data_IF_644452490419
#
_entry.id   IF_644452490419
#
_cell.length_a   1.000
_cell.length_b   1.000
_cell.length_c   1.000
_cell.angle_alpha   90.00
_cell.angle_beta   90.00
_cell.angle_gamma   90.00
#
_symmetry.space_group_name_H-M   'P 1'
#
loop_
_entity.id
_entity.type
_entity.pdbx_description
1 polymer ?
#
# COMPACT_ATOMS: atom_id res chain seq x y z
N UNK A 1 -24.64 -28.66 -9.55
CA UNK A 1 -22.99 -28.09 -10.02
C UNK A 1 -23.24 -28.18 -11.21
N UNK A 2 -22.70 -26.83 -11.90
CA UNK A 2 -22.92 -26.74 -13.50
C UNK A 2 -21.39 -26.99 -14.10
N UNK A 3 -21.13 -27.87 -15.11
CA UNK A 3 -19.50 -28.24 -15.32
C UNK A 3 -19.68 -28.01 -16.91
N UNK A 4 -18.67 -27.25 -17.63
CA UNK A 4 -18.43 -27.04 -19.04
C UNK A 4 -17.19 -26.97 -19.44
N UNK A 5 -16.66 -28.02 -19.70
CA UNK A 5 -15.31 -28.31 -20.68
C UNK A 5 -14.62 -29.75 -19.95
N UNK A 6 -13.16 -30.03 -20.70
CA UNK A 6 -12.82 -31.28 -20.31
C UNK A 6 -12.06 -31.15 -19.25
N UNK A 7 -12.34 -32.49 -18.25
CA UNK A 7 -11.88 -32.86 -17.01
C UNK A 7 -12.35 -31.29 -16.20
N UNK A 8 -13.69 -30.39 -15.89
CA UNK A 8 -14.57 -29.39 -14.92
C UNK A 8 -15.07 -30.74 -14.07
N UNK A 9 -14.61 -30.19 -12.78
CA UNK A 9 -15.31 -31.14 -11.51
C UNK A 9 -15.06 -32.02 -11.43
N UNK A 10 -14.24 -32.85 -12.38
CA UNK A 10 -13.69 -34.30 -12.35
C UNK A 10 -13.94 -35.35 -10.71
N UNK A 11 -13.07 -34.43 -9.87
CA UNK A 11 -13.19 -35.50 -8.79
C UNK A 11 -14.41 -34.83 -7.77
N UNK A 12 -15.28 -34.34 -8.13
CA UNK A 12 -16.42 -33.94 -7.61
C UNK A 12 -16.64 -34.99 -6.56
N UNK A 13 -17.11 -35.20 -5.15
CA UNK A 13 -17.73 -36.35 -4.66
C UNK A 13 -19.18 -35.94 -3.67
N UNK A 14 -18.80 -35.02 -3.13
CA UNK A 14 -20.23 -34.33 -2.25
C UNK A 14 -19.93 -32.50 -2.38
N UNK A 15 -18.68 -32.02 -2.95
CA UNK A 15 -19.49 -30.64 -3.65
C UNK A 15 -20.59 -30.45 -4.35
N UNK A 16 -21.13 -29.34 -3.63
CA UNK A 16 -22.72 -28.17 -4.37
C UNK A 16 -22.30 -27.34 -4.78
N UNK A 17 -23.85 -26.62 -5.56
CA UNK A 17 -23.83 -25.32 -5.84
C UNK A 17 -22.40 -25.01 -6.23
N UNK A 18 -21.67 -25.56 -7.16
CA UNK A 18 -20.46 -25.15 -8.08
C UNK A 18 -20.65 -25.27 -9.09
N UNK A 19 -20.01 -23.48 -10.02
CA UNK A 19 -20.15 -23.39 -11.27
C UNK A 19 -18.58 -23.35 -12.37
N UNK A 20 -18.03 -24.47 -12.98
CA UNK A 20 -16.97 -24.81 -13.44
C UNK A 20 -17.27 -24.94 -14.87
N UNK A 21 -16.86 -23.88 -16.33
CA UNK A 21 -16.61 -23.61 -16.82
C UNK A 21 -14.68 -23.38 -17.73
N UNK A 22 -14.38 -23.91 -18.01
CA UNK A 22 -13.10 -24.34 -19.10
C UNK A 22 -11.99 -25.39 -18.36
N UNK A 23 -10.95 -25.68 -19.90
CA UNK A 23 -10.80 -27.07 -19.22
C UNK A 23 -10.20 -27.17 -17.70
N UNK A 24 -10.57 -28.11 -17.46
CA UNK A 24 -9.91 -28.39 -15.73
C UNK A 24 -10.57 -27.34 -14.74
N UNK A 25 -11.05 -26.63 -14.90
CA UNK A 25 -11.92 -25.66 -13.80
C UNK A 25 -12.52 -27.14 -12.69
N UNK A 26 -11.85 -26.00 -11.22
CA UNK A 26 -12.58 -26.59 -10.32
C UNK A 26 -11.93 -28.78 -9.86
N UNK A 27 -11.06 -28.99 -10.89
CA UNK A 27 -10.82 -30.42 -11.09
C UNK A 27 -10.53 -31.46 -10.20
N UNK A 28 -9.39 -30.32 -8.63
CA UNK A 28 -9.65 -31.76 -7.62
C UNK A 28 -10.58 -31.39 -6.30
N UNK A 29 -11.98 -30.24 -6.75
CA UNK A 29 -12.09 -29.98 -5.61
C UNK A 29 -13.76 -31.22 -5.04
N UNK A 30 -13.03 -31.87 -4.20
CA UNK A 30 -14.34 -32.83 -3.48
C UNK A 30 -15.21 -32.74 -2.59
N UNK A 31 -15.25 -31.90 -2.06
CA UNK A 31 -16.08 -31.49 -0.53
C UNK A 31 -16.59 -29.94 -1.03
N UNK A 32 -15.62 -29.00 -1.40
CA UNK A 32 -15.39 -27.81 -1.17
C UNK A 32 -17.79 -27.10 -2.23
N UNK A 33 -17.98 -26.34 -1.52
CA UNK A 33 -19.50 -25.90 -2.31
C UNK A 33 -19.50 -24.37 -2.13
N UNK A 34 -19.91 -23.64 -3.49
CA UNK A 34 -20.39 -22.47 -3.46
C UNK A 34 -19.02 -22.03 -4.37
N UNK A 35 -18.45 -22.58 -5.33
CA UNK A 35 -17.37 -21.84 -6.05
C UNK A 35 -17.85 -21.82 -7.51
N UNK A 36 -17.64 -20.71 -8.13
CA UNK A 36 -17.26 -20.02 -9.28
C UNK A 36 -16.04 -20.07 -9.37
N UNK A 37 -16.30 -21.06 -10.74
CA UNK A 37 -14.66 -20.73 -11.71
C UNK A 37 -15.09 -20.69 -13.35
N UNK A 38 -14.00 -19.74 -13.83
CA UNK A 38 -14.42 -19.65 -15.29
C UNK A 38 -12.86 -19.51 -15.80
N UNK A 39 -12.49 -20.24 -16.50
CA UNK A 39 -11.06 -20.04 -17.38
C UNK A 39 -10.39 -21.52 -17.22
N UNK A 40 -9.80 -21.47 -18.24
CA UNK A 40 -9.03 -23.07 -18.35
C UNK A 40 -7.86 -23.16 -16.56
N UNK A 41 -8.28 -24.26 -16.17
CA UNK A 41 -7.61 -24.69 -14.77
C UNK A 41 -7.96 -23.14 -13.49
N UNK A 42 -8.84 -22.81 -14.03
CA UNK A 42 -9.51 -21.99 -12.57
C UNK A 42 -10.09 -22.79 -11.36
N UNK A 43 -8.90 -22.67 -10.07
CA UNK A 43 -9.54 -22.95 -8.78
C UNK A 43 -9.24 -24.55 -8.90
N UNK A 44 -7.80 -25.03 -9.98
CA UNK A 44 -7.66 -26.36 -10.50
C UNK A 44 -7.18 -27.11 -9.14
N UNK A 45 -6.64 -26.98 -7.69
CA UNK A 45 -6.33 -27.54 -6.78
C UNK A 45 -6.80 -27.16 -5.32
N UNK A 46 -8.41 -26.39 -5.80
CA UNK A 46 -9.40 -26.19 -4.63
C UNK A 46 -9.79 -28.01 -4.47
N UNK A 47 -9.73 -28.15 -3.01
CA UNK A 47 -10.32 -29.66 -2.47
C UNK A 47 -11.17 -29.37 -1.90
N UNK A 48 -11.70 -28.55 -1.00
CA UNK A 48 -12.64 -28.43 0.50
C UNK A 48 -12.95 -26.95 0.29
N UNK A 49 -12.11 -26.04 0.00
CA UNK A 49 -12.31 -24.67 0.06
C UNK A 49 -13.92 -24.43 -0.42
N UNK A 50 -14.43 -23.17 -0.01
CA UNK A 50 -15.92 -23.09 -0.11
C UNK A 50 -15.64 -21.55 -0.63
N UNK A 51 -16.70 -21.35 -1.01
CA UNK A 51 -17.51 -19.61 -1.66
C UNK A 51 -16.66 -18.97 -2.17
N UNK A 52 -15.55 -19.25 -3.34
CA UNK A 52 -14.81 -19.10 -3.58
C UNK A 52 -14.89 -18.87 -5.30
N UNK A 53 -14.62 -17.10 -5.66
CA UNK A 53 -14.78 -16.76 -7.18
C UNK A 53 -13.46 -16.55 -7.77
N UNK A 54 -13.28 -17.16 -9.11
CA UNK A 54 -12.18 -17.71 -9.90
C UNK A 54 -12.58 -17.38 -11.25
N UNK A 55 -12.48 -15.84 -12.15
CA UNK A 55 -12.18 -15.59 -13.29
C UNK A 55 -10.58 -15.50 -13.93
N UNK A 56 -10.45 -16.42 -15.24
CA UNK A 56 -9.30 -16.35 -15.92
C UNK A 56 -8.35 -17.49 -15.74
N UNK A 57 -7.55 -17.78 -16.58
CA UNK A 57 -6.77 -18.22 -17.01
C UNK A 57 -5.22 -18.82 -15.49
N UNK A 58 -5.89 -20.15 -15.32
CA UNK A 58 -4.85 -20.46 -14.34
C UNK A 58 -5.03 -19.42 -12.92
N UNK A 59 -6.84 -18.51 -12.63
CA UNK A 59 -7.07 -17.89 -11.37
C UNK A 59 -7.11 -18.92 -10.43
N UNK A 60 -6.39 -18.34 -8.94
CA UNK A 60 -6.85 -19.67 -8.35
C UNK A 60 -6.07 -20.68 -8.12
N UNK A 61 -5.42 -21.13 -8.94
CA UNK A 61 -4.59 -22.28 -9.51
C UNK A 61 -4.32 -23.28 -8.18
N UNK A 62 -3.92 -23.02 -7.07
CA UNK A 62 -2.82 -23.60 -5.96
C UNK A 62 -4.35 -23.25 -4.53
N UNK A 63 -5.53 -22.69 -5.25
CA UNK A 63 -5.89 -22.56 -3.75
C UNK A 63 -6.53 -23.71 -3.12
N UNK A 64 -6.26 -23.60 -1.52
CA UNK A 64 -7.25 -24.72 -1.22
C UNK A 64 -8.40 -24.53 0.24
N UNK A 65 -8.16 -23.14 0.34
CA UNK A 65 -9.09 -22.59 1.64
C UNK A 65 -10.22 -21.51 0.95
N UNK A 66 -10.96 -21.20 1.69
CA UNK A 66 -12.57 -20.69 1.29
C UNK A 66 -12.31 -18.89 1.35
N UNK A 67 -13.47 -18.17 1.08
CA UNK A 67 -13.86 -16.28 1.08
C UNK A 67 -12.50 -16.53 -0.11
N UNK A 68 -11.92 -16.92 -1.32
CA UNK A 68 -11.06 -15.95 -2.07
C UNK A 68 -11.90 -15.06 -3.51
N UNK A 69 -11.61 -13.77 -3.90
CA UNK A 69 -12.01 -13.19 -5.33
C UNK A 69 -10.87 -13.26 -6.16
N UNK A 70 -10.64 -14.13 -7.47
CA UNK A 70 -9.50 -14.05 -7.90
C UNK A 70 -9.99 -13.64 -9.54
N UNK A 71 -9.65 -12.18 -9.92
CA UNK A 71 -10.14 -11.89 -11.12
C UNK A 71 -9.01 -11.43 -12.09
N UNK A 72 -8.29 -12.13 -13.26
CA UNK A 72 -7.57 -11.90 -14.34
C UNK A 72 -6.75 -12.86 -14.08
N UNK A 73 -5.62 -13.14 -15.11
CA UNK A 73 -4.78 -14.32 -15.85
C UNK A 73 -3.85 -14.68 -14.36
N UNK A 74 -3.46 -15.50 -14.03
CA UNK A 74 -2.94 -15.93 -12.41
C UNK A 74 -2.90 -14.92 -11.47
N UNK A 75 -4.19 -14.63 -11.43
CA UNK A 75 -4.83 -13.85 -9.71
C UNK A 75 -4.69 -14.65 -8.54
N UNK A 76 -3.88 -14.68 -7.60
CA UNK A 76 -4.49 -15.78 -6.59
C UNK A 76 -3.18 -17.14 -7.45
N UNK A 77 -2.57 -17.36 -7.79
CA UNK A 77 -2.02 -18.57 -8.43
C UNK A 77 -1.28 -19.83 -7.44
N UNK A 78 -0.40 -18.77 -6.49
CA UNK A 78 0.23 -19.63 -5.27
C UNK A 78 -0.68 -19.64 -4.36
N UNK A 79 -1.91 -19.48 -3.99
CA UNK A 79 -2.71 -18.69 -2.67
C UNK A 79 -2.51 -20.67 -2.41
N UNK A 80 -2.38 -21.19 -1.29
CA UNK A 80 -2.68 -22.50 -0.43
C UNK A 80 -3.65 -22.55 0.44
N UNK A 81 -3.12 -21.82 1.80
CA UNK A 81 -4.24 -21.62 2.85
C UNK A 81 -4.58 -20.26 3.18
N UNK A 82 -4.09 -19.23 2.33
CA UNK A 82 -4.90 -17.63 2.25
C UNK A 82 -6.35 -17.92 2.29
N UNK A 83 -7.02 -17.48 3.13
CA UNK A 83 -8.62 -16.66 2.73
C UNK A 83 -8.50 -15.10 3.12
N UNK A 84 -9.78 -14.95 2.55
CA UNK A 84 -10.44 -13.55 2.75
C UNK A 84 -9.67 -12.09 1.74
N UNK A 85 -8.83 -13.09 1.05
CA UNK A 85 -8.01 -12.70 -0.11
C UNK A 85 -8.82 -12.12 -1.60
N UNK A 86 -8.60 -10.41 -1.80
CA UNK A 86 -9.39 -9.97 -3.14
C UNK A 86 -8.36 -9.84 -4.06
N UNK A 87 -8.18 -10.84 -5.31
CA UNK A 87 -7.36 -10.17 -6.52
C UNK A 87 -7.38 -9.81 -7.86
N UNK A 88 -7.84 -8.79 -8.23
CA UNK A 88 -7.92 -7.99 -9.16
C UNK A 88 -7.35 -7.66 -10.48
N UNK A 89 -6.82 -8.42 -11.49
CA UNK A 89 -5.97 -8.23 -12.01
C UNK A 89 -5.24 -9.15 -12.87
N UNK A 90 -4.29 -8.95 -13.84
CA UNK A 90 -3.29 -9.79 -14.15
C UNK A 90 -2.11 -9.83 -13.09
N UNK A 91 -2.02 -11.51 -12.64
CA UNK A 91 -1.14 -11.59 -11.74
C UNK A 91 -1.08 -10.87 -10.02
N UNK A 92 -2.11 -10.09 -9.89
CA UNK A 92 -2.68 -10.16 -9.00
C UNK A 92 -2.59 -10.62 -7.74
N UNK A 93 -1.84 -10.52 -6.29
CA UNK A 93 -1.70 -11.45 -5.38
C UNK A 93 -0.72 -13.02 -5.90
N UNK A 94 -0.32 -13.02 -7.09
CA UNK A 94 -0.03 -14.31 -7.75
C UNK A 94 1.37 -15.22 -6.64
N UNK A 95 2.43 -14.54 -5.75
CA UNK A 95 2.46 -15.38 -5.14
C UNK A 95 2.52 -15.42 -3.14
N UNK A 96 1.23 -15.06 -3.31
CA UNK A 96 0.47 -15.57 -2.11
C UNK A 96 0.28 -16.59 -1.68
N UNK A 97 0.65 -17.26 -0.56
CA UNK A 97 0.82 -18.70 -0.22
C UNK A 97 -0.06 -18.95 1.08
N UNK A 98 -0.19 -18.11 1.96
CA UNK A 98 -0.75 -18.41 3.24
C UNK A 98 -1.41 -16.94 3.77
N UNK A 99 -1.25 -15.55 3.02
CA UNK A 99 -1.47 -14.31 3.83
C UNK A 99 -2.91 -13.97 3.27
N UNK A 100 -3.32 -13.77 4.59
CA UNK A 100 -5.01 -13.44 4.91
C UNK A 100 -5.18 -12.05 4.71
N UNK A 101 -6.75 -11.34 4.10
CA UNK A 101 -6.87 -10.21 4.49
C UNK A 101 -6.84 -9.19 2.70
N UNK A 102 -6.36 -9.76 2.33
CA UNK A 102 -5.29 -9.55 1.29
C UNK A 102 -6.30 -8.34 0.29
N UNK A 103 -6.27 -6.99 0.05
CA UNK A 103 -7.08 -6.59 -1.42
C UNK A 103 -5.98 -5.94 -2.41
N UNK A 104 -5.82 -7.04 -3.41
CA UNK A 104 -5.46 -6.36 -4.21
C UNK A 104 -5.58 -6.32 -5.82
N UNK A 105 -5.72 -4.82 -6.24
CA UNK A 105 -7.11 -4.38 -7.63
C UNK A 105 -5.63 -3.24 -8.89
N UNK A 106 -5.13 -4.41 -9.87
CA UNK A 106 -4.43 -3.59 -10.82
C UNK A 106 -3.18 -5.22 -11.01
N UNK A 107 -2.68 -4.65 -12.16
CA UNK A 107 -1.66 -5.32 -12.92
C UNK A 107 -0.86 -5.83 -11.78
N UNK A 108 -0.04 -6.66 -11.78
CA UNK A 108 0.85 -7.25 -10.50
C UNK A 108 0.90 -6.50 -8.95
N UNK A 109 -0.32 -6.36 -8.36
CA UNK A 109 -0.54 -5.24 -7.25
C UNK A 109 -0.07 -6.85 -5.96
N UNK A 110 0.91 -6.54 -5.32
CA UNK A 110 1.15 -7.44 -3.75
C UNK A 110 1.16 -8.20 -4.73
N UNK A 111 2.28 -8.68 -6.08
CA UNK A 111 2.48 -10.28 -6.29
C UNK A 111 3.41 -11.02 -6.08
N UNK A 112 4.47 -10.24 -4.97
CA UNK A 112 5.59 -10.68 -4.25
C UNK A 112 5.11 -11.33 -3.05
N UNK A 113 3.69 -11.25 -2.74
CA UNK A 113 2.98 -11.02 -1.29
C UNK A 113 3.25 -13.23 -0.97
N UNK A 114 3.97 -13.36 0.06
CA UNK A 114 4.19 -14.69 0.45
C UNK A 114 3.08 -14.84 1.72
N UNK A 115 3.38 -14.53 2.60
CA UNK A 115 2.90 -14.55 4.04
C UNK A 115 2.11 -13.37 4.89
N UNK A 116 2.38 -12.30 4.12
CA UNK A 116 1.43 -10.99 4.69
C UNK A 116 0.11 -11.22 4.75
N UNK A 117 -0.34 -10.37 5.57
CA UNK A 117 -1.50 -10.48 6.05
C UNK A 117 -2.00 -9.03 6.20
N UNK A 118 -3.70 -8.60 5.52
CA UNK A 118 -3.99 -7.47 5.84
C UNK A 118 -3.52 -6.05 4.77
N UNK A 119 -3.33 -6.50 3.83
CA UNK A 119 -2.92 -5.35 3.18
C UNK A 119 -3.40 -5.01 1.95
N UNK A 120 -3.72 -3.65 1.95
CA UNK A 120 -4.61 -2.66 0.55
C UNK A 120 -3.53 -2.33 -0.43
N UNK A 121 -3.96 -3.14 -1.63
CA UNK A 121 -2.84 -2.35 -2.88
C UNK A 121 -3.94 -2.20 -4.04
N UNK A 122 -3.83 -0.67 -4.91
CA UNK A 122 -4.98 -0.36 -5.65
C UNK A 122 -3.76 0.39 -6.39
N UNK A 123 -3.44 -0.09 -7.21
CA UNK A 123 -2.60 0.48 -8.99
C UNK A 123 -1.68 -0.33 -9.73
N UNK A 124 -1.11 -0.27 -10.34
CA UNK A 124 0.11 -0.94 -11.04
C UNK A 124 0.94 -1.03 -10.36
N UNK A 125 1.65 -1.91 -10.40
CA UNK A 125 2.20 -3.01 -9.42
C UNK A 125 2.93 -1.92 -7.89
N UNK A 126 1.79 -1.80 -6.85
CA UNK A 126 1.35 -1.34 -6.02
C UNK A 126 1.54 -2.42 -5.08
N UNK A 127 2.53 -2.25 -4.02
CA UNK A 127 3.10 -2.79 -2.86
C UNK A 127 3.84 -4.06 -3.86
N UNK A 128 4.59 -4.00 -4.58
CA UNK A 128 4.97 -5.08 -5.66
C UNK A 128 5.97 -5.84 -5.02
N UNK A 129 7.38 -5.09 -4.08
CA UNK A 129 8.06 -6.02 -3.24
C UNK A 129 7.60 -6.55 -2.07
N UNK A 130 6.02 -6.49 -1.54
CA UNK A 130 5.91 -6.72 -0.24
C UNK A 130 5.89 -8.43 0.12
N UNK A 131 6.64 -8.88 0.47
CA UNK A 131 7.00 -10.83 0.72
C UNK A 131 5.91 -10.71 2.09
N UNK A 132 6.46 -9.95 3.34
CA UNK A 132 5.96 -10.45 4.81
C UNK A 132 5.45 -8.82 5.59
N UNK A 133 5.36 -7.78 4.86
CA UNK A 133 4.67 -6.76 5.79
C UNK A 133 3.82 -6.90 5.90
N UNK A 134 2.44 -6.51 6.85
CA UNK A 134 1.31 -6.61 7.24
C UNK A 134 0.97 -5.04 7.37
N UNK A 135 -0.80 -4.60 7.45
CA UNK A 135 -1.16 -3.23 7.84
C UNK A 135 -0.87 -1.99 6.76
N UNK A 136 -0.52 -2.90 5.49
CA UNK A 136 0.27 -1.38 4.37
C UNK A 136 -1.20 -1.11 3.57
N UNK A 137 -1.44 0.16 3.66
CA UNK A 137 -2.13 0.85 2.10
C UNK A 137 -1.18 1.66 1.31
N UNK A 138 -1.78 0.89 -0.30
CA UNK A 138 -1.01 1.30 -1.28
C UNK A 138 -1.62 1.19 -2.18
N UNK A 139 -1.87 3.05 -2.77
CA UNK A 139 -2.81 3.15 -3.52
C UNK A 139 -2.44 4.29 -4.54
N UNK A 140 -2.14 3.90 -5.86
CA UNK A 140 -1.87 4.53 -6.63
C UNK A 140 -0.95 3.68 -7.24
N UNK A 141 -0.43 4.30 -8.76
CA UNK A 141 0.48 3.62 -9.55
C UNK A 141 1.82 3.52 -8.85
N UNK A 142 2.61 2.28 -9.02
CA UNK A 142 3.99 1.77 -8.18
C UNK A 142 3.75 2.60 -6.71
N UNK A 143 2.59 3.12 -6.41
CA UNK A 143 2.76 2.93 -4.44
C UNK A 143 3.43 1.86 -3.75
N UNK A 144 4.51 2.27 -3.22
CA UNK A 144 5.18 1.22 -1.91
C UNK A 144 5.84 -0.02 -3.29
N UNK A 145 6.35 0.68 -4.04
CA UNK A 145 7.04 -0.86 -4.83
C UNK A 145 8.63 -1.52 -4.36
N UNK A 146 9.12 -0.74 -4.12
CA UNK A 146 9.95 -1.81 -2.57
C UNK A 146 9.68 -1.87 -1.49
N UNK A 147 8.80 -1.48 -0.87
CA UNK A 147 8.37 -1.46 0.65
C UNK A 147 7.75 -3.06 0.93
N UNK A 148 8.43 -3.60 2.05
CA UNK A 148 8.70 -4.37 2.64
C UNK A 148 8.79 -4.35 4.34
N UNK A 149 8.36 -3.60 4.67
CA UNK A 149 7.73 -3.27 6.19
C UNK A 149 6.57 -3.22 6.24
N UNK A 150 6.06 -3.36 7.22
CA UNK A 150 4.26 -2.89 7.84
C UNK A 150 4.39 -1.13 8.44
N UNK A 151 3.06 -1.67 8.53
CA UNK A 151 2.16 -0.25 8.80
C UNK A 151 2.57 0.81 7.96
N UNK A 152 2.35 0.87 6.54
CA UNK A 152 2.64 1.96 6.16
C UNK A 152 1.12 2.47 5.17
N UNK A 153 0.83 3.47 5.11
CA UNK A 153 0.41 3.81 4.15
C UNK A 153 0.55 5.10 3.07
N UNK A 154 0.85 4.54 1.98
CA UNK A 154 1.23 5.56 0.54
C UNK A 154 -0.27 5.56 0.03
N UNK A 155 -0.30 7.07 -0.32
CA UNK A 155 -1.41 7.32 -1.41
C UNK A 155 -0.83 8.35 -2.49
N UNK A 156 -1.28 7.80 -3.45
CA UNK A 156 -0.46 8.40 -4.51
C UNK A 156 0.39 7.95 -5.50
N UNK A 157 0.82 8.57 -6.37
CA UNK A 157 1.50 7.83 -7.29
C UNK A 157 2.68 7.86 -7.12
N UNK A 158 4.21 6.70 -6.94
CA UNK A 158 5.24 6.71 -6.88
C UNK A 158 5.04 7.20 -5.15
N UNK A 159 4.31 7.21 -4.64
CA UNK A 159 4.39 7.47 -3.25
C UNK A 159 5.18 6.15 -2.40
N UNK A 160 6.31 6.75 -1.60
CA UNK A 160 6.86 5.48 -0.39
C UNK A 160 7.82 4.59 -1.76
N UNK A 161 8.01 5.07 -3.24
CA UNK A 161 8.59 4.05 -4.10
C UNK A 161 10.36 2.99 -3.75
N UNK A 162 10.70 4.20 -3.34
CA UNK A 162 12.21 3.45 -2.76
C UNK A 162 12.14 2.87 -1.00
N UNK A 163 10.72 3.19 -0.60
CA UNK A 163 10.75 2.67 0.86
C UNK A 163 11.16 1.24 0.87
N UNK A 164 12.07 0.45 1.68
CA UNK A 164 12.50 -0.93 1.75
C UNK A 164 11.88 -1.62 3.04
N UNK A 165 12.56 -0.86 4.49
CA UNK A 165 12.68 -1.55 5.45
C UNK A 165 11.74 -0.37 6.45
N UNK A 166 11.32 0.59 6.06
CA UNK A 166 11.00 1.81 6.74
C UNK A 166 9.80 1.59 7.09
N UNK A 167 9.32 1.38 8.74
CA UNK A 167 7.43 0.77 8.50
C UNK A 167 7.06 1.87 9.34
N UNK A 168 5.65 2.15 9.35
CA UNK A 168 4.95 3.58 10.42
C UNK A 168 4.99 4.50 9.19
N UNK A 169 4.94 4.75 8.53
CA UNK A 169 5.32 5.63 7.59
C UNK A 169 3.69 6.19 6.91
N UNK A 170 3.49 7.42 7.39
CA UNK A 170 2.10 7.88 6.25
C UNK A 170 2.46 8.89 4.72
N UNK A 171 2.56 8.08 3.71
CA UNK A 171 3.13 9.49 2.65
C UNK A 171 1.86 9.31 1.71
N UNK A 172 1.18 10.77 1.44
CA UNK A 172 0.44 11.12 0.85
C UNK A 172 0.70 12.46 -0.29
N UNK A 173 0.58 11.64 -1.13
CA UNK A 173 0.53 12.73 -2.45
C UNK A 173 1.48 11.83 -3.57
N UNK A 174 1.61 12.46 -4.86
CA UNK A 174 2.86 11.96 -6.17
C UNK A 174 4.32 12.50 -5.40
N UNK A 175 4.56 11.17 -5.75
CA UNK A 175 6.02 11.32 -5.30
C UNK A 175 6.49 10.99 -3.89
N UNK A 176 5.29 11.29 -2.74
CA UNK A 176 5.27 11.92 -1.30
C UNK A 176 6.66 10.22 -0.76
N UNK A 177 7.54 10.92 -0.47
CA UNK A 177 8.98 10.31 0.57
C UNK A 177 9.49 9.11 -1.07
N UNK A 178 9.35 9.68 -2.19
CA UNK A 178 10.28 8.69 -3.08
C UNK A 178 11.48 8.26 -2.71
N UNK A 179 11.96 9.27 -2.24
CA UNK A 179 13.59 8.24 -1.83
C UNK A 179 13.34 7.98 -0.52
N UNK A 180 12.84 7.77 0.51
CA UNK A 180 12.62 7.24 1.89
C UNK A 180 13.12 5.78 1.66
N UNK A 181 14.22 5.22 2.34
CA UNK A 181 14.84 4.32 2.25
C UNK A 181 14.59 3.17 3.59
N UNK A 182 15.01 3.56 4.61
CA UNK A 182 14.53 2.97 6.22
C UNK A 182 14.38 4.15 7.10
N UNK A 183 13.82 5.11 6.93
CA UNK A 183 13.30 6.58 7.37
C UNK A 183 11.96 5.66 8.56
N UNK A 184 11.71 5.50 9.96
CA UNK A 184 10.15 5.35 10.20
C UNK A 184 9.66 6.16 11.03
N UNK A 185 8.29 6.03 11.42
CA UNK A 185 7.01 6.89 12.14
C UNK A 185 7.47 8.31 11.22
N UNK A 186 7.47 8.51 9.86
CA UNK A 186 7.16 9.94 9.30
C UNK A 186 5.90 9.87 8.72
N UNK A 187 5.55 11.34 8.71
CA UNK A 187 4.49 11.72 8.04
C UNK A 187 4.73 12.42 7.15
N UNK A 188 4.22 12.24 6.32
CA UNK A 188 4.63 13.11 4.59
C UNK A 188 3.64 13.23 3.83
N UNK A 189 2.60 14.46 3.94
CA UNK A 189 1.23 14.75 3.26
C UNK A 189 1.69 16.38 2.35
N UNK A 190 1.40 16.24 1.05
CA UNK A 190 1.25 16.60 -0.16
C UNK A 190 1.84 16.90 -1.11
N UNK A 191 1.52 17.41 -2.16
CA UNK A 191 2.44 17.94 -3.28
C UNK A 191 2.41 19.49 -3.46
N UNK A 192 3.80 19.93 -4.08
CA UNK A 192 3.62 21.28 -4.66
C UNK A 192 3.78 21.35 -6.26
N UNK A 193 3.31 22.00 -6.98
CA UNK A 193 3.91 22.42 -8.29
C UNK A 193 5.53 21.75 -9.16
N UNK A 194 6.44 21.59 -7.25
CA UNK A 194 7.88 21.78 -7.81
C UNK A 194 8.29 20.66 -7.20
N UNK A 195 7.77 20.26 -6.23
CA UNK A 195 8.06 19.25 -4.81
C UNK A 195 7.41 18.37 -4.44
N UNK A 196 7.48 17.37 -4.19
CA UNK A 196 7.14 16.19 -3.70
C UNK A 196 7.10 15.89 -1.71
N UNK A 197 6.32 15.87 -0.81
CA UNK A 197 6.47 15.65 0.46
C UNK A 197 7.60 15.23 1.04
N UNK A 198 8.70 15.20 1.92
CA UNK A 198 9.86 14.28 1.82
C UNK A 198 10.12 13.49 0.66
N UNK A 199 10.31 14.02 -0.70
CA UNK A 199 10.67 13.36 -1.65
C UNK A 199 12.12 13.05 -1.49
N UNK A 200 13.05 13.99 -0.86
CA UNK A 200 14.41 13.70 -0.90
C UNK A 200 15.30 13.49 0.24
N UNK A 201 13.94 12.78 1.20
CA UNK A 201 14.65 12.15 2.71
C UNK A 201 14.76 11.13 2.39
N UNK A 202 16.02 10.25 2.90
CA UNK A 202 16.86 9.13 2.92
C UNK A 202 15.92 8.37 4.11
N UNK A 203 16.76 8.46 5.28
CA UNK A 203 16.90 7.84 6.46
C UNK A 203 16.49 8.13 7.67
N UNK A 204 15.50 10.07 7.52
CA UNK A 204 15.24 10.10 8.66
C UNK A 204 13.35 9.51 8.62
N UNK A 205 13.82 9.48 10.62
CA UNK A 205 13.05 9.02 11.29
C UNK A 205 11.67 10.02 11.80
N UNK A 206 10.87 9.72 12.27
CA UNK A 206 9.68 10.72 13.12
C UNK A 206 9.63 12.16 12.53
N UNK A 207 9.72 12.02 11.52
CA UNK A 207 9.52 13.58 10.90
C UNK A 207 8.23 13.54 10.15
N UNK A 208 7.18 14.87 10.47
CA UNK A 208 6.52 15.35 10.23
C UNK A 208 6.64 16.74 8.95
N UNK A 209 5.55 16.08 7.73
CA UNK A 209 5.97 17.53 6.55
C UNK A 209 4.71 17.46 6.42
N UNK A 210 4.25 18.93 6.46
CA UNK A 210 2.48 18.81 5.40
C UNK A 210 3.06 20.23 4.77
N UNK A 211 2.49 20.07 3.15
CA UNK A 211 2.64 20.55 1.92
C UNK A 211 4.11 19.74 1.20
N UNK A 212 4.37 20.74 0.26
CA UNK A 212 5.41 19.97 -0.86
C UNK A 212 6.67 20.60 -0.46
N UNK A 213 7.00 20.56 0.83
CA UNK A 213 8.54 20.46 1.05
C UNK A 213 9.02 19.39 0.92
N UNK A 214 10.24 19.05 0.38
CA UNK A 214 11.20 17.83 -0.65
C UNK A 214 12.11 17.58 0.74
N UNK A 215 12.54 18.07 1.72
CA UNK A 215 13.77 17.99 2.50
C UNK A 215 14.84 18.76 2.62
N UNK A 216 15.09 19.55 1.58
CA UNK A 216 16.27 20.35 1.68
C UNK A 216 15.75 21.52 1.05
N UNK A 217 14.81 22.15 1.50
CA UNK A 217 14.42 23.55 0.72
C UNK A 217 14.55 24.84 1.90
N UNK A 218 14.53 25.97 1.38
CA UNK A 218 14.17 27.40 2.09
C UNK A 218 15.30 27.23 3.45
N UNK A 219 16.65 26.66 3.46
CA UNK A 219 17.65 26.60 4.01
C UNK A 219 17.57 25.80 5.53
N UNK A 220 16.31 24.37 5.28
CA UNK A 220 16.49 23.55 5.95
C UNK A 220 16.90 21.93 5.59
N UNK A 221 17.55 21.53 5.97
CA UNK A 221 17.95 20.23 5.44
C UNK A 221 17.44 19.24 6.19
N UNK A 222 16.81 17.87 5.93
CA UNK A 222 16.23 17.44 7.00
C UNK A 222 16.45 15.85 6.47
N UNK A 223 17.46 15.85 4.86
CA UNK A 223 17.19 14.54 4.53
C UNK A 223 17.36 13.14 5.30
N UNK A 224 18.58 13.13 6.18
CA UNK A 224 18.76 12.25 7.21
C UNK A 224 18.19 12.44 8.83
N UNK A 225 17.53 13.69 8.94
CA UNK A 225 17.54 13.98 10.57
C UNK A 225 16.15 13.31 10.77
N UNK A 226 16.28 13.33 12.22
CA UNK A 226 14.75 12.95 12.80
C UNK A 226 14.47 13.47 13.73
N UNK A 227 12.88 13.97 14.19
CA UNK A 227 11.97 14.52 15.27
C UNK A 227 11.85 15.63 14.73
N UNK A 228 11.85 15.77 13.36
CA UNK A 228 11.53 17.27 12.87
C UNK A 228 10.29 17.80 12.58
N UNK A 229 9.06 18.76 12.46
CA UNK A 229 7.92 18.97 12.21
C UNK A 229 8.24 20.36 11.21
N UNK A 230 7.88 20.12 9.88
CA UNK A 230 7.83 21.40 8.74
C UNK A 230 6.37 21.26 8.27
N UNK A 231 6.02 22.62 8.37
CA UNK A 231 4.40 23.07 7.53
C UNK A 231 5.05 24.06 6.87
N UNK A 232 4.72 23.64 5.49
CA UNK A 232 5.23 24.38 3.68
C UNK A 232 4.05 25.07 3.36
N UNK A 233 4.08 26.09 2.64
CA UNK A 233 3.39 26.99 1.87
C UNK A 233 2.92 26.21 0.30
N UNK A 234 3.20 25.03 0.20
CA UNK A 234 2.85 24.22 -1.08
C UNK A 234 4.20 25.19 -1.98
N UNK A 235 5.10 25.58 -2.53
CA UNK A 235 6.22 25.68 -3.00
C UNK A 235 7.33 25.62 -2.15
N UNK A 236 7.16 24.81 -1.55
CA UNK A 236 8.74 23.85 -0.96
C UNK A 236 9.21 25.17 0.16
N UNK A 237 8.79 26.18 0.47
CA UNK A 237 9.25 27.09 1.42
C UNK A 237 8.69 26.68 2.90
N UNK A 238 9.10 26.65 3.71
CA UNK A 238 9.11 25.98 5.18
C UNK A 238 8.70 27.11 6.12
N UNK A 239 7.33 27.60 6.41
CA UNK A 239 6.98 28.72 6.98
C UNK A 239 6.63 28.49 8.61
N UNK A 240 6.73 27.38 9.29
CA UNK A 240 6.74 26.78 10.92
C UNK A 240 7.52 25.47 10.62
N UNK A 241 8.49 25.59 11.38
CA UNK A 241 9.21 23.57 11.88
C UNK A 241 9.90 23.91 12.98
N UNK A 242 9.87 22.53 13.18
CA UNK A 242 10.33 22.69 14.41
C UNK A 242 11.43 21.58 14.28
N UNK A 243 12.62 21.91 14.91
CA UNK A 243 13.95 21.15 14.63
C UNK A 243 14.82 20.23 15.00
N UNK A 244 14.01 20.02 16.11
CA UNK A 244 14.32 18.76 17.12
C UNK A 244 14.41 19.33 18.62
N UNK A 245 14.94 20.74 18.63
CA UNK A 245 15.24 21.67 20.02
C UNK A 245 13.69 22.77 20.05
N UNK A 246 13.78 23.40 18.83
CA UNK A 246 13.03 24.61 19.18
C UNK A 246 12.12 24.70 17.38
N UNK A 247 11.24 25.94 17.66
CA UNK A 247 10.01 25.92 16.65
C UNK A 247 10.71 27.15 15.97
N UNK A 248 10.60 26.89 15.06
CA UNK A 248 10.76 28.39 14.12
C UNK A 248 10.24 28.55 13.18
N UNK A 249 9.84 29.79 13.06
CA UNK A 249 8.78 30.84 11.98
C UNK A 249 9.56 31.48 11.46
N UNK A 250 10.18 31.06 9.97
CA UNK A 250 11.34 31.77 8.95
C UNK A 250 11.03 33.12 8.51
N UNK A 251 9.76 33.85 8.54
CA UNK A 251 9.41 35.30 7.97
C UNK A 251 8.29 35.87 9.02
N UNK A 252 9.04 35.94 9.83
CA UNK A 252 8.29 36.77 11.37
C UNK A 252 8.64 38.29 10.39
N UNK A 253 7.27 39.31 10.41
CA UNK A 253 7.31 40.34 10.17
C UNK A 253 8.17 41.30 10.87
N UNK A 254 10.18 41.76 10.31
CA UNK A 254 10.37 42.50 11.13
C UNK A 254 10.11 43.86 11.37
N UNK A 255 9.24 44.28 11.01
CA UNK A 255 8.13 45.58 11.77
C UNK A 255 7.19 45.43 12.23
N UNK A 256 7.37 46.38 13.45
CA UNK A 256 6.08 46.85 14.81
C UNK A 256 4.98 46.68 13.97
N UNK A 257 3.99 46.27 13.30
CA UNK A 257 3.29 47.06 13.12
C UNK A 257 2.08 45.79 12.80
N UNK A 258 1.48 46.11 13.94
CA UNK A 258 0.27 44.98 14.14
C UNK A 258 -0.04 43.65 14.37
N UNK A 259 0.82 43.23 15.56
CA UNK A 259 0.61 41.72 16.15
C UNK A 259 -0.57 42.50 16.87
N UNK A 260 -2.12 41.53 16.70
CA UNK A 260 -3.33 41.93 17.13
C UNK A 260 -2.95 42.33 19.25
N UNK A 261 -3.35 42.80 20.01
CA UNK A 261 -3.84 42.53 20.58
C UNK A 261 -4.22 41.56 21.29
N UNK A 262 -3.17 40.29 22.45
CA UNK A 262 -3.11 38.84 22.51
C UNK A 262 -2.30 38.04 21.79
N UNK A 263 -1.64 38.36 20.64
CA UNK A 263 -0.90 37.82 20.05
C UNK A 263 0.08 36.96 21.17
N UNK A 264 0.72 35.50 20.97
CA UNK A 264 1.45 35.10 21.89
C UNK A 264 2.69 35.14 21.63
N UNK A 265 2.92 36.50 20.65
CA UNK A 265 4.58 36.71 20.98
C UNK A 265 4.91 37.99 21.14
N UNK A 266 6.03 38.23 21.50
CA UNK A 266 6.59 39.59 21.98
C UNK A 266 7.34 39.66 20.61
N UNK A 267 7.49 41.23 20.62
CA UNK A 267 8.03 41.88 19.47
C UNK A 267 9.78 41.28 18.99
N UNK A 268 10.00 40.84 19.92
CA UNK A 268 11.22 39.86 19.82
C UNK A 268 11.49 38.49 19.12
N UNK A 269 10.30 38.27 18.42
CA UNK A 269 9.82 36.83 17.63
C UNK A 269 9.93 35.74 18.83
N UNK A 270 9.99 35.87 20.16
CA UNK A 270 9.76 34.85 21.27
C UNK A 270 8.55 34.75 22.19
N UNK A 271 7.97 33.65 22.33
CA UNK A 271 6.45 33.44 22.62
C UNK A 271 6.06 33.56 23.88
N UNK A 272 5.15 34.84 23.96
CA UNK A 272 5.12 35.01 25.81
C UNK A 272 4.39 33.87 26.23
N UNK A 273 5.67 32.77 26.82
CA UNK A 273 5.88 32.35 28.05
C UNK A 273 5.25 32.98 29.31
N UNK A 274 3.87 32.56 29.37
CA UNK A 274 2.91 33.33 30.86
C UNK A 274 3.85 32.58 31.99
#
# INVERSE_FOLDING_TARGET
NTAVGALALRLATTASSNTAVGHAALNVNTTGGNNTALGDSALYSNTTGANNTAVGYTAGYSNTTGGVTAFGQRALYANTTGADNVAMGVQALNGNTTGNFNTAVGHTALTSNTTASSNTAVGYQAGYANQTGTGNVYVGRLAGYAATSSTNTFVGEQAGYNNTTGGRNTYIGNSAGYNATTGSNNTFIGLSATSASGAAITTGSKNTILGGYNGNQGGLDIRTASNYVVLSDGDGNPRIYHNGTTVVIPSLPTSSAGLPTGALWNDSGTLKVA
#
